data_IF_581595131145
#
_entry.id   IF_581595131145
#
_cell.length_a   1.000
_cell.length_b   1.000
_cell.length_c   1.000
_cell.angle_alpha   90.00
_cell.angle_beta   90.00
_cell.angle_gamma   90.00
#
_symmetry.space_group_name_H-M   'P 1'
#
loop_
_entity.id
_entity.type
_entity.pdbx_description
1 polymer ?
#
# COMPACT_ATOMS: atom_id res chain seq x y z
N UNK A 1 -8.85 -12.08 -11.08
CA UNK A 1 -8.08 -10.91 -11.89
C UNK A 1 -6.75 -10.71 -12.07
N UNK A 2 -6.42 -9.47 -12.39
CA UNK A 2 -4.94 -9.46 -12.49
C UNK A 2 -4.63 -7.99 -11.72
N UNK A 3 -3.75 -8.26 -11.26
CA UNK A 3 -3.53 -7.45 -9.99
C UNK A 3 -2.11 -7.07 -10.49
N UNK A 4 -2.11 -5.49 -10.72
CA UNK A 4 -0.50 -4.99 -10.29
C UNK A 4 -0.69 -4.46 -8.84
N UNK A 5 0.85 -5.34 -8.14
CA UNK A 5 1.60 -5.12 -6.98
C UNK A 5 2.47 -4.05 -7.29
N UNK A 6 2.90 -2.86 -6.52
CA UNK A 6 3.82 -2.52 -6.71
C UNK A 6 4.26 -2.06 -5.09
N UNK A 7 5.32 -2.70 -5.02
CA UNK A 7 6.29 -3.02 -3.74
C UNK A 7 6.15 -4.62 -3.71
N UNK A 8 6.41 -5.17 -4.13
CA UNK A 8 6.29 -6.81 -4.03
C UNK A 8 7.16 -7.98 -3.04
N UNK A 9 8.51 -7.04 -3.27
CA UNK A 9 9.69 -7.80 -3.02
C UNK A 9 9.71 -8.04 -1.60
N UNK A 10 8.99 -7.65 -0.41
CA UNK A 10 9.07 -7.22 0.77
C UNK A 10 7.94 -7.18 1.61
N UNK A 11 7.89 -7.35 2.86
CA UNK A 11 6.80 -6.73 3.67
C UNK A 11 4.86 -7.14 3.25
N UNK A 12 4.48 -6.03 3.60
CA UNK A 12 3.67 -6.40 3.17
C UNK A 12 2.80 -6.98 1.58
N UNK A 13 3.78 -6.18 0.62
CA UNK A 13 3.19 -6.58 -0.68
C UNK A 13 4.02 -8.01 -1.24
N UNK A 14 4.85 -8.68 -0.55
CA UNK A 14 5.30 -9.89 -0.94
C UNK A 14 4.56 -10.74 -0.08
N UNK A 15 3.83 -10.87 1.09
CA UNK A 15 2.37 -11.34 1.73
C UNK A 15 1.46 -11.59 0.65
N UNK A 16 1.14 -9.71 -0.28
CA UNK A 16 -0.63 -10.27 -0.35
C UNK A 16 0.12 -10.50 -1.94
N UNK A 17 1.51 -11.11 -2.41
CA UNK A 17 1.73 -11.19 -3.82
C UNK A 17 1.67 -12.90 -3.70
N UNK A 18 2.43 -13.39 -2.67
CA UNK A 18 1.92 -14.78 -2.41
C UNK A 18 0.45 -15.44 -1.78
N UNK A 19 -0.46 -14.46 -1.57
CA UNK A 19 -1.62 -14.75 -1.08
C UNK A 19 -2.18 -14.84 -2.34
N UNK A 20 -2.26 -13.88 -3.43
CA UNK A 20 -3.38 -13.58 -4.61
C UNK A 20 -2.87 -14.53 -5.52
N UNK A 21 -1.48 -14.90 -5.70
CA UNK A 21 -1.12 -16.13 -6.90
C UNK A 21 -1.57 -17.28 -5.93
N UNK A 22 -2.05 -17.59 -4.43
CA UNK A 22 -2.74 -18.56 -4.04
C UNK A 22 -4.00 -18.63 -4.20
N UNK A 23 -4.33 -17.44 -4.28
CA UNK A 23 -6.04 -17.49 -4.84
C UNK A 23 -6.41 -17.59 -5.85
N UNK A 24 -5.33 -17.45 -6.57
CA UNK A 24 -5.84 -17.69 -7.98
C UNK A 24 -5.72 -16.51 -8.94
N UNK A 25 -5.25 -15.82 -8.44
CA UNK A 25 -5.41 -14.46 -9.45
C UNK A 25 -3.72 -13.82 -10.08
N UNK A 26 -3.67 -13.51 -11.04
CA UNK A 26 -3.23 -13.24 -12.36
C UNK A 26 -2.37 -12.08 -11.12
N UNK A 27 -0.97 -11.86 -11.46
CA UNK A 27 0.12 -10.76 -10.71
C UNK A 27 0.91 -10.35 -11.86
N UNK A 28 1.32 -9.10 -11.66
CA UNK A 28 2.10 -7.93 -12.03
C UNK A 28 2.80 -7.79 -11.11
N UNK A 29 4.19 -7.99 -11.02
CA UNK A 29 4.73 -6.85 -9.52
C UNK A 29 5.78 -6.50 -10.31
N UNK A 30 5.31 -4.61 -10.11
CA UNK A 30 6.33 -3.75 -11.14
C UNK A 30 7.53 -3.50 -9.51
N UNK A 31 9.05 -4.20 -9.99
CA UNK A 31 10.16 -3.88 -9.14
C UNK A 31 11.45 -3.57 -9.75
N UNK A 32 12.25 -2.70 -8.63
CA UNK A 32 13.64 -2.08 -9.20
C UNK A 32 14.37 -3.43 -9.63
N UNK A 33 14.66 -4.52 -8.75
CA UNK A 33 15.74 -5.43 -8.99
C UNK A 33 14.50 -7.04 -9.21
N UNK A 34 14.35 -7.59 -10.10
CA UNK A 34 13.75 -8.62 -10.64
C UNK A 34 13.95 -9.93 -9.45
N UNK A 35 15.54 -9.93 -9.31
CA UNK A 35 15.90 -10.97 -8.67
C UNK A 35 15.88 -11.40 -6.96
N UNK A 36 15.27 -10.06 -6.22
CA UNK A 36 15.04 -9.88 -5.12
C UNK A 36 13.58 -10.73 -4.85
N UNK A 37 13.11 -10.93 -6.42
CA UNK A 37 11.56 -11.55 -5.52
C UNK A 37 11.74 -12.94 -6.09
N UNK A 38 12.67 -13.70 -6.38
CA UNK A 38 12.99 -15.77 -6.12
C UNK A 38 12.38 -15.99 -6.39
N UNK A 39 11.18 -15.95 -7.18
CA UNK A 39 9.32 -16.55 -7.14
C UNK A 39 9.55 -17.22 -8.62
N UNK A 40 9.01 -18.00 -9.08
CA UNK A 40 7.82 -18.56 -10.35
C UNK A 40 6.82 -19.02 -10.26
N UNK A 41 5.88 -18.30 -11.05
CA UNK A 41 4.63 -18.95 -10.94
C UNK A 41 4.11 -18.83 -12.44
N UNK A 42 3.33 -19.51 -13.05
CA UNK A 42 2.56 -19.48 -13.88
C UNK A 42 1.55 -17.95 -14.28
N UNK A 43 1.54 -17.86 -13.11
CA UNK A 43 0.33 -16.33 -13.16
C UNK A 43 1.11 -15.40 -12.18
N UNK A 44 2.27 -15.06 -12.65
CA UNK A 44 3.21 -14.44 -11.78
C UNK A 44 3.85 -13.32 -13.17
N UNK A 45 3.71 -12.55 -13.70
CA UNK A 45 4.63 -11.77 -14.45
C UNK A 45 5.42 -10.39 -13.96
N UNK A 46 6.51 -10.79 -13.86
CA UNK A 46 7.76 -9.85 -13.27
C UNK A 46 7.96 -8.73 -14.08
N UNK A 47 7.83 -7.25 -14.17
CA UNK A 47 8.23 -6.27 -14.39
C UNK A 47 9.61 -5.02 -14.00
N UNK A 48 10.73 -5.34 -14.37
CA UNK A 48 11.53 -4.06 -14.48
C UNK A 48 10.92 -2.78 -14.30
N UNK A 49 11.63 -2.24 -12.98
CA UNK A 49 10.84 -0.74 -13.39
C UNK A 49 10.98 -0.53 -12.24
N UNK A 50 10.82 1.34 -12.22
CA UNK A 50 10.47 2.03 -10.80
C UNK A 50 9.11 3.03 -10.84
N UNK A 51 8.47 2.64 -9.84
CA UNK A 51 7.17 3.73 -9.83
C UNK A 51 7.69 5.23 -10.04
N UNK A 52 8.89 5.95 -9.47
CA UNK A 52 8.91 6.92 -10.29
C UNK A 52 9.21 7.38 -12.03
N UNK A 53 9.44 6.11 -12.43
CA UNK A 53 9.32 6.26 -14.18
C UNK A 53 8.18 5.41 -14.76
N UNK A 54 7.49 6.60 -15.57
CA UNK A 54 6.38 6.88 -15.68
C UNK A 54 5.88 5.55 -16.61
N UNK A 55 7.39 5.55 -17.46
CA UNK A 55 7.09 4.42 -18.63
C UNK A 55 7.19 2.96 -18.31
N UNK A 56 7.77 3.10 -16.88
CA UNK A 56 7.89 2.00 -16.02
C UNK A 56 6.37 1.58 -15.49
N UNK A 57 5.61 2.33 -15.19
CA UNK A 57 4.52 2.18 -14.49
C UNK A 57 3.42 2.25 -15.85
N UNK A 58 3.38 2.72 -16.27
CA UNK A 58 2.52 2.78 -17.92
C UNK A 58 3.16 1.21 -18.57
N UNK A 59 3.66 0.59 -18.87
CA UNK A 59 4.07 -0.54 -18.85
C UNK A 59 3.18 -1.82 -18.46
N UNK A 60 3.51 -1.70 -16.89
CA UNK A 60 3.07 -2.21 -16.15
C UNK A 60 1.60 -2.20 -15.79
N UNK A 61 1.06 -1.33 -16.11
CA UNK A 61 -0.44 -0.81 -15.80
C UNK A 61 -1.04 -1.77 -17.52
N UNK A 62 -0.62 -1.86 -18.08
CA UNK A 62 -1.17 -2.79 -19.04
C UNK A 62 -1.97 -4.30 -18.43
N UNK A 63 -3.02 -4.20 -19.27
CA UNK A 63 -3.90 -5.75 -18.61
C UNK A 63 -4.37 -5.68 -17.60
N UNK A 64 -4.19 -4.21 -16.55
CA UNK A 64 -4.33 -4.65 -14.78
C UNK A 64 -6.19 -4.51 -14.84
N UNK A 65 -6.63 -4.94 -13.85
CA UNK A 65 -8.02 -4.80 -13.44
C UNK A 65 -7.97 -3.58 -12.28
N UNK A 66 -6.84 -4.41 -11.45
CA UNK A 66 -6.34 -3.19 -10.03
C UNK A 66 -4.93 -2.75 -9.81
N UNK A 67 -4.83 -1.85 -9.22
CA UNK A 67 -3.75 -1.43 -8.11
C UNK A 67 -3.74 -1.97 -6.87
N UNK A 68 -2.63 -2.80 -6.54
CA UNK A 68 -2.00 -2.62 -4.75
C UNK A 68 -0.89 -1.70 -4.73
N UNK A 69 -0.43 -0.53 -4.14
CA UNK A 69 0.44 -0.20 -3.77
C UNK A 69 0.60 -0.36 -2.43
N UNK A 70 2.17 -0.66 -2.23
CA UNK A 70 2.14 -1.34 -1.05
C UNK A 70 3.88 -0.99 -0.62
N UNK A 71 4.20 0.17 -1.29
CA UNK A 71 5.40 0.55 -1.45
C UNK A 71 6.18 1.26 0.20
N UNK A 72 7.27 0.60 0.77
CA UNK A 72 7.91 0.95 1.99
C UNK A 72 9.65 1.47 1.74
N UNK A 73 9.75 2.06 2.43
CA UNK A 73 11.11 2.57 2.19
C UNK A 73 12.23 2.20 3.44
N UNK A 74 13.27 1.95 3.51
CA UNK A 74 13.95 2.72 4.70
C UNK A 74 14.03 3.86 5.17
N UNK A 75 14.33 4.22 6.55
CA UNK A 75 14.15 5.87 7.06
C UNK A 75 15.21 6.32 6.23
N UNK A 76 14.81 7.42 5.01
CA UNK A 76 15.96 8.12 4.87
C UNK A 76 16.09 9.51 5.35
N UNK A 77 17.40 10.20 4.84
CA UNK A 77 18.38 11.13 5.33
C UNK A 77 17.85 12.53 4.63
N UNK A 78 17.65 12.26 3.41
CA UNK A 78 16.65 14.13 2.81
C UNK A 78 15.46 13.70 2.13
N UNK A 79 14.55 15.24 1.30
CA UNK A 79 13.82 14.72 1.59
C UNK A 79 12.55 13.52 0.43
N UNK A 80 11.85 13.14 1.10
CA UNK A 80 10.84 12.09 0.25
C UNK A 80 10.06 12.48 -0.37
N UNK A 81 10.03 11.74 -1.94
CA UNK A 81 8.93 11.93 -2.89
C UNK A 81 8.24 10.78 -3.28
N UNK A 82 9.20 9.54 -2.93
CA UNK A 82 8.45 8.53 -3.24
C UNK A 82 7.22 7.98 -3.69
N UNK A 83 6.47 8.60 -2.72
CA UNK A 83 5.01 7.94 -2.28
C UNK A 83 4.27 9.19 -3.21
N UNK A 84 4.08 10.25 -2.99
CA UNK A 84 3.54 11.39 -3.93
C UNK A 84 3.76 11.09 -5.20
N UNK A 85 5.05 11.08 -5.81
CA UNK A 85 5.29 11.02 -7.25
C UNK A 85 5.07 9.94 -7.66
N UNK A 86 5.55 9.01 -7.14
CA UNK A 86 5.50 7.41 -7.42
C UNK A 86 3.74 7.37 -7.88
N UNK A 87 2.83 8.15 -6.70
CA UNK A 87 1.17 7.55 -6.81
C UNK A 87 0.68 8.95 -7.93
N UNK A 88 1.53 10.02 -8.49
CA UNK A 88 1.15 10.91 -9.61
C UNK A 88 1.11 9.64 -10.77
N UNK A 89 2.02 8.99 -11.20
CA UNK A 89 2.79 8.29 -11.98
C UNK A 89 1.11 6.96 -12.34
N UNK A 90 1.02 6.12 -10.87
CA UNK A 90 0.32 5.28 -10.59
C UNK A 90 -1.08 6.19 -11.25
N UNK A 91 -1.64 7.19 -11.32
CA UNK A 91 -2.98 7.47 -11.18
C UNK A 91 -3.34 7.82 -12.41
N UNK A 92 -1.94 8.87 -13.54
CA UNK A 92 -1.82 8.96 -14.87
C UNK A 92 -2.02 7.72 -15.46
N UNK A 93 -1.24 6.45 -15.33
CA UNK A 93 -1.58 5.49 -15.99
C UNK A 93 -2.55 4.76 -15.84
N UNK A 94 -3.57 4.86 -14.32
CA UNK A 94 -4.82 4.65 -14.05
C UNK A 94 -5.80 5.54 -14.85
N UNK A 95 -5.67 6.49 -15.08
CA UNK A 95 -6.65 7.52 -16.50
C UNK A 95 -6.39 7.03 -17.68
N UNK A 96 -5.04 6.43 -17.97
CA UNK A 96 -4.83 6.47 -19.42
C UNK A 96 -5.34 4.87 -19.97
N UNK A 97 -5.95 3.81 -19.47
CA UNK A 97 -5.88 2.50 -18.96
C UNK A 97 -7.25 2.42 -18.97
N UNK A 98 -7.92 3.32 -18.04
CA UNK A 98 -9.89 2.98 -17.44
C UNK A 98 -9.18 2.06 -16.39
N UNK A 99 -8.34 2.14 -15.46
CA UNK A 99 -8.82 1.20 -14.23
C UNK A 99 -9.24 2.05 -13.17
N UNK A 100 -9.70 1.15 -11.98
CA UNK A 100 -9.82 2.29 -11.67
C UNK A 100 -10.17 1.74 -10.25
N UNK A 101 -9.98 0.56 -10.15
CA UNK A 101 -9.62 0.55 -8.15
C UNK A 101 -8.28 0.73 -8.15
N UNK A 102 -7.89 0.99 -6.86
CA UNK A 102 -6.50 1.04 -6.08
C UNK A 102 -6.74 1.21 -4.63
N UNK A 103 -6.05 0.09 -4.37
CA UNK A 103 -5.39 0.19 -2.81
C UNK A 103 -3.92 0.76 -2.35
N UNK A 104 -3.99 1.11 -1.56
CA UNK A 104 -2.67 1.69 -1.06
C UNK A 104 -2.37 1.98 0.35
N UNK A 105 -1.45 1.98 0.70
CA UNK A 105 -0.88 1.45 2.23
C UNK A 105 -0.20 2.78 2.76
N UNK A 106 -0.49 3.16 3.47
CA UNK A 106 0.03 4.23 4.02
C UNK A 106 0.90 4.40 5.52
N UNK A 107 -0.17 4.32 6.75
CA UNK A 107 0.71 4.06 7.72
C UNK A 107 -0.17 4.82 8.91
N UNK A 108 -0.62 4.25 10.44
CA UNK A 108 -0.88 5.46 11.62
C UNK A 108 0.39 6.18 11.54
N UNK A 109 -0.42 7.54 11.49
CA UNK A 109 0.34 8.79 11.57
C UNK A 109 0.33 9.61 10.17
N UNK A 110 -0.15 9.64 9.21
CA UNK A 110 -0.82 10.07 8.31
C UNK A 110 -1.96 10.23 7.75
N UNK A 111 -2.25 11.92 7.55
CA UNK A 111 -3.23 12.62 7.48
C UNK A 111 -3.96 12.68 8.81
N UNK A 112 -5.38 12.35 9.19
CA UNK A 112 -6.03 12.41 10.23
C UNK A 112 -5.60 11.24 11.40
N UNK A 113 -5.10 10.58 11.03
CA UNK A 113 -4.26 9.16 12.02
C UNK A 113 -3.62 9.75 12.95
N UNK A 114 -2.81 11.21 13.07
CA UNK A 114 -2.02 11.79 14.20
C UNK A 114 -2.67 11.48 15.20
N UNK A 115 -1.70 11.77 16.16
CA UNK A 115 -2.42 11.33 17.63
C UNK A 115 -3.11 9.85 17.96
N UNK A 116 -3.19 8.77 17.03
CA UNK A 116 -3.37 7.93 17.04
C UNK A 116 -2.60 6.48 17.53
N UNK A 117 -1.18 6.86 17.43
CA UNK A 117 -0.18 6.12 17.42
C UNK A 117 0.68 5.51 18.94
N UNK A 118 0.03 6.50 19.75
CA UNK A 118 0.38 6.69 21.45
C UNK A 118 1.68 7.46 21.78
N UNK A 119 1.43 8.07 22.91
CA UNK A 119 2.66 9.62 23.14
C UNK A 119 3.84 9.80 23.00
N UNK A 120 4.47 8.21 22.85
CA UNK A 120 5.67 7.83 22.32
C UNK A 120 6.36 7.92 20.70
N UNK A 121 5.31 7.50 20.38
CA UNK A 121 5.46 7.37 18.69
C UNK A 121 4.94 8.89 17.83
N UNK A 122 4.14 9.35 18.63
CA UNK A 122 2.88 10.73 17.83
C UNK A 122 4.08 12.04 18.41
N UNK A 123 4.75 11.97 19.78
CA UNK A 123 5.13 12.97 19.90
C UNK A 123 6.85 13.18 19.89
N UNK A 124 7.38 11.67 19.84
CA UNK A 124 8.93 11.28 19.39
C UNK A 124 9.61 10.99 18.49
N UNK A 125 8.90 9.80 18.29
CA UNK A 125 9.60 8.98 17.19
C UNK A 125 8.94 9.78 15.51
N UNK A 126 7.63 9.74 15.29
CA UNK A 126 7.09 10.33 13.91
C UNK A 126 8.06 11.78 13.76
N UNK A 127 7.97 13.16 14.70
CA UNK A 127 8.21 14.32 14.33
C UNK A 127 9.96 14.01 14.26
N UNK A 128 10.27 13.31 14.52
CA UNK A 128 12.01 13.17 14.91
C UNK A 128 13.06 12.71 13.57
N UNK A 129 12.45 11.04 13.39
CA UNK A 129 12.65 10.00 12.35
C UNK A 129 11.71 9.82 11.15
N UNK A 130 10.52 10.09 11.30
CA UNK A 130 9.63 9.64 10.17
C UNK A 130 8.64 10.98 9.57
N UNK A 131 9.55 12.42 9.87
CA UNK A 131 8.86 13.80 9.28
C UNK A 131 9.04 13.76 8.10
N UNK A 132 9.49 13.76 7.27
CA UNK A 132 9.58 13.90 6.00
C UNK A 132 8.74 12.65 5.18
N UNK A 133 8.79 11.24 5.68
CA UNK A 133 8.40 10.10 5.26
C UNK A 133 6.83 10.30 5.35
N UNK A 134 6.26 11.15 6.15
CA UNK A 134 4.90 11.37 6.91
C UNK A 134 4.35 12.37 6.17
N UNK A 135 5.38 13.57 5.53
CA UNK A 135 4.79 14.52 5.17
C UNK A 135 4.82 14.65 3.40
N UNK A 136 5.23 13.17 3.18
CA UNK A 136 5.39 12.61 1.44
C UNK A 136 4.36 11.63 1.55
N UNK A 137 3.62 11.10 2.97
CA UNK A 137 2.38 9.82 2.37
C UNK A 137 1.20 10.81 2.84
N UNK A 138 1.41 12.12 3.07
CA UNK A 138 -0.04 13.24 3.23
C UNK A 138 -0.17 13.75 2.22
N UNK A 139 1.32 14.00 1.34
CA UNK A 139 0.78 14.21 -0.06
C UNK A 139 0.33 13.54 -1.16
N UNK A 140 0.60 11.89 -0.93
CA UNK A 140 0.46 10.50 -1.05
C UNK A 140 -1.50 10.68 -1.29
N UNK A 141 -1.81 10.14 0.03
CA UNK A 141 -2.80 10.55 0.72
C UNK A 141 -4.07 11.54 -0.20
N UNK A 142 -3.68 12.87 -0.25
CA UNK A 142 -4.39 14.20 -0.98
C UNK A 142 -4.37 13.66 -2.13
N UNK A 143 -3.38 13.51 -3.27
CA UNK A 143 -3.65 13.00 -4.59
C UNK A 143 -4.53 12.16 -4.79
N UNK A 144 -4.60 11.04 -3.81
CA UNK A 144 -5.39 9.65 -3.91
C UNK A 144 -7.26 10.09 -3.73
N UNK A 145 -6.97 11.34 -2.49
CA UNK A 145 -8.42 11.72 -2.32
C UNK A 145 -8.86 12.88 -3.22
N UNK A 146 -8.28 13.11 -3.98
CA UNK A 146 -8.52 14.16 -5.12
C UNK A 146 -8.36 13.57 -6.63
N UNK A 147 -8.60 12.33 -6.44
CA UNK A 147 -8.77 11.78 -7.94
C UNK A 147 -9.78 10.85 -7.74
N UNK A 148 -10.48 10.91 -9.42
CA UNK A 148 -11.73 9.97 -9.24
C UNK A 148 -11.82 8.87 -9.81
N UNK A 149 -10.63 7.62 -9.31
CA UNK A 149 -10.61 6.34 -9.07
C UNK A 149 -11.34 6.01 -7.79
N UNK A 150 -11.37 4.65 -7.30
CA UNK A 150 -12.11 3.97 -6.65
C UNK A 150 -11.19 3.43 -5.54
N UNK A 151 -10.85 4.15 -4.74
CA UNK A 151 -9.66 3.96 -3.84
C UNK A 151 -10.10 3.51 -2.25
N UNK A 152 -9.07 2.99 -1.67
CA UNK A 152 -9.22 2.41 -0.68
C UNK A 152 -7.80 2.83 0.52
N UNK A 153 -7.53 3.80 0.97
CA UNK A 153 -6.12 3.94 2.02
C UNK A 153 -6.16 3.37 3.25
N UNK A 154 -5.06 2.25 3.17
CA UNK A 154 -5.02 1.46 4.58
C UNK A 154 -4.06 1.67 5.33
N UNK A 155 -4.28 2.01 6.17
CA UNK A 155 -3.71 2.66 7.44
C UNK A 155 -3.01 1.83 8.32
N UNK A 156 -2.26 0.72 8.59
CA UNK A 156 -1.87 -0.16 9.56
C UNK A 156 -1.20 0.58 10.86
N UNK A 157 -1.35 -0.26 11.88
CA UNK A 157 -0.84 0.05 13.09
C UNK A 157 0.76 -0.54 13.02
N UNK A 158 1.09 -0.85 13.71
CA UNK A 158 2.52 -1.57 14.07
C UNK A 158 2.68 -2.42 13.67
N UNK A 159 3.66 -2.39 12.28
CA UNK A 159 3.51 -3.65 11.13
C UNK A 159 4.45 -5.07 12.35
N UNK A 160 3.96 -6.51 11.94
CA UNK A 160 5.05 -7.09 12.74
C UNK A 160 5.42 -8.31 11.60
N UNK A 161 6.07 -9.43 11.67
CA UNK A 161 6.43 -10.47 11.06
C UNK A 161 5.30 -12.21 11.39
N UNK A 162 4.18 -11.72 12.50
CA UNK A 162 3.37 -12.46 12.67
C UNK A 162 2.36 -13.67 11.76
N UNK A 163 1.90 -14.05 11.93
CA UNK A 163 1.21 -15.04 11.37
C UNK A 163 -0.26 -14.48 10.77
N UNK A 164 -0.53 -15.05 9.40
CA UNK A 164 -1.97 -14.88 9.10
C UNK A 164 -3.07 -15.23 9.76
N UNK A 165 -3.56 -14.44 10.61
CA UNK A 165 -4.82 -14.98 11.74
C UNK A 165 -5.82 -14.28 11.32
N UNK A 166 -6.66 -13.69 9.99
CA UNK A 166 -7.48 -12.98 9.70
C UNK A 166 -8.09 -12.92 10.94
N UNK A 167 -7.85 -12.57 12.11
CA UNK A 167 -8.93 -11.84 12.87
C UNK A 167 -8.07 -10.17 13.71
N UNK A 168 -8.58 -9.39 12.88
CA UNK A 168 -8.45 -7.75 13.27
C UNK A 168 -8.97 -7.22 13.15
N UNK A 169 -9.56 -5.68 13.48
CA UNK A 169 -10.26 -4.49 13.23
C UNK A 169 -9.51 -3.79 12.26
N UNK A 170 -10.93 -3.08 11.48
CA UNK A 170 -10.66 -2.27 10.75
C UNK A 170 -11.73 -1.04 10.90
N UNK A 171 -11.27 0.11 11.63
CA UNK A 171 -12.14 1.28 12.39
C UNK A 171 -11.80 2.41 10.95
N UNK A 172 -13.22 3.02 10.82
CA UNK A 172 -13.12 4.06 9.95
C UNK A 172 -13.43 5.35 10.53
N UNK A 173 -14.05 5.14 12.21
CA UNK A 173 -14.15 6.10 12.82
C UNK A 173 -13.09 5.77 14.35
N UNK A 174 -11.72 6.77 14.88
CA UNK A 174 -10.62 7.05 15.42
C UNK A 174 -11.03 6.73 16.89
N UNK A 175 -12.23 7.52 17.42
CA UNK A 175 -12.14 8.08 18.35
C UNK A 175 -11.51 7.12 19.49
N UNK A 176 -11.06 7.94 20.84
CA UNK A 176 -10.89 7.23 21.86
C UNK A 176 -9.73 6.17 21.21
N UNK A 177 -9.53 5.48 20.12
CA UNK A 177 -8.48 4.57 19.91
C UNK A 177 -7.32 5.08 19.79
N UNK A 178 -6.28 4.21 19.79
CA UNK A 178 -4.88 4.12 19.88
C UNK A 178 -4.56 3.04 19.22
N UNK A 179 -3.88 2.68 18.25
CA UNK A 179 -3.19 2.00 16.80
C UNK A 179 -2.15 0.65 17.69
N UNK A 180 -2.39 -0.42 17.65
CA UNK A 180 -2.27 -1.53 18.00
C UNK A 180 -0.65 -2.33 17.19
N UNK A 181 -0.25 -3.55 17.54
CA UNK A 181 0.33 -4.16 16.12
C UNK A 181 -1.31 -4.90 15.61
N UNK A 182 0.15 -4.97 14.20
CA UNK A 182 -1.05 -6.00 13.24
C UNK A 182 0.33 -6.72 12.84
N UNK A 183 0.14 -7.89 11.70
CA UNK A 183 0.30 -8.63 10.59
C UNK A 183 0.62 -8.12 9.45
N UNK A 184 1.52 -7.83 9.18
CA UNK A 184 1.76 -7.57 7.37
C UNK A 184 1.50 -8.55 6.35
N UNK A 185 0.65 -10.06 7.34
CA UNK A 185 0.21 -11.06 6.41
C UNK A 185 -1.38 -10.68 6.53
N UNK A 186 -1.87 -10.14 7.93
CA UNK A 186 -3.16 -9.35 7.67
C UNK A 186 -3.73 -8.59 6.70
N UNK A 187 -2.29 -7.67 6.54
CA UNK A 187 -2.59 -6.47 5.94
C UNK A 187 -3.26 -6.84 4.49
N UNK A 188 -1.95 -8.03 4.43
CA UNK A 188 -2.06 -8.58 2.69
C UNK A 188 -3.80 -9.32 2.68
N UNK A 189 -3.98 -9.93 3.79
CA UNK A 189 -5.44 -10.46 3.79
C UNK A 189 -6.39 -9.71 3.05
N UNK A 190 -6.33 -8.59 4.53
CA UNK A 190 -7.50 -7.39 3.89
C UNK A 190 -7.66 -6.54 2.58
N UNK A 191 -6.12 -6.48 1.85
CA UNK A 191 -6.17 -6.72 0.83
C UNK A 191 -6.99 -6.69 -0.32
N UNK A 192 -6.64 -9.02 -0.17
CA UNK A 192 -7.83 -9.39 -0.96
C UNK A 192 -9.10 -9.03 -0.38
N UNK A 193 -9.29 -9.14 0.81
CA UNK A 193 -10.38 -8.73 0.86
C UNK A 193 -11.44 -7.92 0.48
N UNK A 194 -10.85 -6.96 0.45
CA UNK A 194 -11.38 -5.24 0.19
C UNK A 194 -11.27 -5.66 -1.12
N UNK A 195 -10.63 -6.06 -2.36
CA UNK A 195 -10.60 -5.79 -3.82
C UNK A 195 -11.90 -6.67 -4.33
N UNK A 196 -12.22 -8.11 -3.41
CA UNK A 196 -13.60 -8.63 -3.60
C UNK A 196 -15.03 -7.70 -3.01
N UNK A 197 -14.86 -7.66 -1.81
CA UNK A 197 -16.10 -6.42 -1.06
C UNK A 197 -16.19 -5.20 -1.09
N UNK A 198 -15.68 -4.62 -1.67
CA UNK A 198 -15.60 -2.87 -1.83
C UNK A 198 -16.18 -2.50 -0.61
N UNK A 199 -15.89 -2.61 0.46
CA UNK A 199 -16.81 -2.39 1.51
C UNK A 199 -15.99 -0.92 2.20
N UNK A 200 -14.69 -0.20 1.90
CA UNK A 200 -13.89 0.52 2.41
C UNK A 200 -13.83 1.78 0.86
N UNK A 201 -14.52 1.94 0.06
CA UNK A 201 -14.64 2.95 -0.84
C UNK A 201 -14.22 3.84 -0.29
N UNK A 202 -13.17 5.05 -0.58
CA UNK A 202 -13.40 6.16 -0.43
C UNK A 202 -13.03 6.38 1.11
N UNK A 203 -12.73 5.39 1.46
CA UNK A 203 -12.22 5.68 2.93
C UNK A 203 -10.71 5.12 3.51
N UNK A 204 -10.65 5.26 4.49
CA UNK A 204 -9.26 4.66 5.16
C UNK A 204 -9.06 4.27 6.62
N UNK A 205 -9.48 3.00 6.29
CA UNK A 205 -9.55 2.39 7.37
C UNK A 205 -8.23 1.63 8.48
N UNK A 206 -8.25 2.09 9.59
CA UNK A 206 -7.25 1.48 10.79
C UNK A 206 -7.24 0.39 10.60
N UNK A 207 -6.02 -0.58 10.23
CA UNK A 207 -6.38 -1.59 10.64
C UNK A 207 -5.28 -2.21 11.98
N UNK A 208 -5.71 -2.58 13.16
CA UNK A 208 -5.30 -3.11 14.29
C UNK A 208 -5.98 -4.52 14.59
N UNK A 209 -4.71 -5.05 15.70
CA UNK A 209 -5.52 -6.07 16.93
C UNK A 209 -6.23 -5.61 17.78
#
# INVERSE_FOLDING_TARGET
MNILIVGATRGIGRQLLDQALSSGHGVTALVRDPRRLAIQHERLRVIKGDILDAESVARAMAGQDTVCCTIGIKVPWPPVMVFSEGTRNLLQAMKKTGVRRLICVTGIGAGDSRGHGGFLYDYLILPVLFRTVYADKDRQEALIKASDVDWTIVRPGFLTNGPLTKNYRMLTDMTGVTAGRISRADVAHFFLKELESKQYLRQTPLLTY
#
